data_IF_956331434794
#
_entry.id   IF_956331434794
#
_cell.length_a   1.000
_cell.length_b   1.000
_cell.length_c   1.000
_cell.angle_alpha   90.00
_cell.angle_beta   90.00
_cell.angle_gamma   90.00
#
_symmetry.space_group_name_H-M   'P 1'
#
loop_
_entity.id
_entity.type
_entity.pdbx_description
1 polymer ?
#
# COMPACT_ATOMS: atom_id res chain seq x y z
N UNK A 1 -31.68 37.48 32.19
CA UNK A 1 -30.27 38.71 31.51
C UNK A 1 -29.01 38.57 32.45
N UNK A 2 -28.37 37.17 32.21
CA UNK A 2 -27.35 36.59 32.62
C UNK A 2 -26.84 35.65 32.72
N UNK A 3 -26.41 35.09 30.93
CA UNK A 3 -26.11 33.62 30.87
C UNK A 3 -24.16 34.12 30.20
N UNK A 4 -23.77 33.40 31.20
CA UNK A 4 -22.02 33.43 30.91
C UNK A 4 -21.68 32.01 30.90
N UNK A 5 -21.39 31.03 30.03
CA UNK A 5 -20.27 30.43 29.64
C UNK A 5 -20.17 29.07 31.07
N UNK A 6 -20.20 28.16 30.69
CA UNK A 6 -18.88 26.94 30.39
C UNK A 6 -19.71 25.61 30.04
N UNK A 7 -19.35 25.60 28.68
CA UNK A 7 -19.20 24.14 28.41
C UNK A 7 -17.72 23.70 26.94
N UNK A 8 -16.69 23.70 27.50
CA UNK A 8 -15.68 22.91 27.50
C UNK A 8 -15.60 22.05 26.63
N UNK A 9 -16.22 21.84 25.06
CA UNK A 9 -16.27 20.64 23.72
C UNK A 9 -15.02 20.05 23.63
N UNK A 10 -14.35 19.07 24.51
CA UNK A 10 -13.17 18.89 24.06
C UNK A 10 -13.32 17.73 22.81
N UNK A 11 -13.94 18.48 21.65
CA UNK A 11 -13.52 17.83 20.34
C UNK A 11 -11.98 16.99 20.00
N UNK A 12 -12.11 15.81 19.60
CA UNK A 12 -10.41 15.50 19.13
C UNK A 12 -10.82 14.11 19.05
N UNK A 13 -11.12 13.02 18.39
CA UNK A 13 -10.13 11.76 17.62
C UNK A 13 -10.77 11.87 16.28
N UNK A 14 -9.22 12.02 15.33
CA UNK A 14 -9.76 12.24 14.14
C UNK A 14 -10.74 11.32 13.04
N UNK A 15 -11.19 12.03 12.39
CA UNK A 15 -11.90 11.00 11.26
C UNK A 15 -11.31 10.54 10.34
N UNK A 16 -11.63 9.27 10.08
CA UNK A 16 -11.55 8.56 8.92
C UNK A 16 -11.23 9.14 7.49
N UNK A 17 -10.65 10.10 7.13
CA UNK A 17 -10.52 10.38 5.69
C UNK A 17 -11.07 9.52 4.64
N UNK A 18 -11.76 8.72 4.55
CA UNK A 18 -12.27 7.38 3.78
C UNK A 18 -12.31 8.07 2.20
N UNK A 19 -12.14 9.30 1.95
CA UNK A 19 -12.15 9.58 0.33
C UNK A 19 -11.20 10.32 0.23
N UNK A 20 -9.84 10.61 1.25
CA UNK A 20 -9.04 11.45 0.15
C UNK A 20 -7.60 10.28 -0.14
N UNK A 21 -6.68 10.70 -0.80
CA UNK A 21 -5.11 10.36 -1.10
C UNK A 21 -4.79 9.18 -0.25
N UNK A 22 -4.91 9.70 1.27
CA UNK A 22 -4.52 8.25 2.29
C UNK A 22 -5.39 6.77 2.02
N UNK A 23 -6.93 6.94 2.26
CA UNK A 23 -7.69 6.17 1.44
C UNK A 23 -7.65 5.52 0.21
N UNK A 24 -7.42 6.14 -0.93
CA UNK A 24 -7.04 6.10 -1.96
C UNK A 24 -5.15 5.07 -1.93
N UNK A 25 -4.87 5.05 -1.21
CA UNK A 25 -3.35 4.35 -0.99
C UNK A 25 -3.59 3.31 -0.19
N UNK A 26 -4.36 3.84 0.70
CA UNK A 26 -5.28 2.12 1.74
C UNK A 26 -5.48 0.97 0.77
N UNK A 27 -6.22 1.31 -0.60
CA UNK A 27 -7.06 0.56 -1.32
C UNK A 27 -5.35 -0.27 -1.77
N UNK A 28 -4.79 0.57 -2.54
CA UNK A 28 -3.25 0.15 -2.85
C UNK A 28 -2.94 -0.98 -2.26
N UNK A 29 -2.36 -1.07 -0.88
CA UNK A 29 -1.78 -1.51 0.02
C UNK A 29 -2.91 -2.36 1.16
N UNK A 30 -1.74 -3.39 1.39
CA UNK A 30 -0.42 -4.19 0.96
C UNK A 30 0.10 -4.37 -0.68
N UNK A 31 0.69 -3.95 -1.25
CA UNK A 31 0.78 -3.72 -2.82
C UNK A 31 1.35 -5.15 -3.32
N UNK A 32 0.42 -5.82 -3.84
CA UNK A 32 0.47 -7.15 -4.45
C UNK A 32 0.09 -8.40 -3.45
N UNK A 33 -0.85 -7.95 -2.37
CA UNK A 33 -1.30 -8.65 -1.38
C UNK A 33 -3.17 -8.75 -1.82
N UNK A 34 -3.36 -7.41 -2.13
CA UNK A 34 -5.14 -7.64 -1.83
C UNK A 34 -5.18 -7.35 -3.85
N UNK A 35 -5.64 -8.72 -4.21
CA UNK A 35 -6.68 -8.67 -5.30
C UNK A 35 -7.26 -10.01 -5.62
N UNK A 36 -8.66 -9.70 -5.08
CA UNK A 36 -9.73 -11.12 -5.00
C UNK A 36 -9.96 -11.14 -6.67
N UNK A 37 -9.48 -10.90 -7.84
CA UNK A 37 -9.91 -11.13 -9.07
C UNK A 37 -8.89 -11.20 -10.58
N UNK A 38 -8.25 -11.65 -9.89
CA UNK A 38 -7.16 -11.88 -11.15
C UNK A 38 -6.06 -10.53 -10.87
N UNK A 39 -5.01 -11.42 -11.06
CA UNK A 39 -3.57 -10.39 -11.27
C UNK A 39 -2.61 -10.78 -12.39
N UNK A 40 -3.27 -9.68 -13.54
CA UNK A 40 -2.95 -10.05 -15.26
C UNK A 40 -1.69 -9.19 -15.25
N UNK A 41 -0.96 -9.45 -16.40
CA UNK A 41 0.16 -8.53 -16.39
C UNK A 41 -0.24 -6.97 -16.72
N UNK A 42 -1.57 -7.05 -17.51
CA UNK A 42 -1.96 -5.23 -18.10
C UNK A 42 -1.59 -4.53 -16.21
N UNK A 43 -2.62 -5.03 -15.59
CA UNK A 43 -3.07 -4.70 -14.20
C UNK A 43 -1.50 -4.27 -13.61
N UNK A 44 -0.95 -5.36 -13.20
CA UNK A 44 0.55 -5.14 -12.96
C UNK A 44 1.36 -4.04 -13.78
N UNK A 45 1.34 -3.83 -15.07
CA UNK A 45 1.97 -3.31 -15.33
C UNK A 45 1.38 -1.73 -15.25
N UNK A 46 0.18 -1.54 -15.20
CA UNK A 46 -0.57 -0.46 -14.78
C UNK A 46 -0.21 0.59 -13.78
N UNK A 47 -0.27 -0.39 -12.83
CA UNK A 47 0.02 -0.98 -11.63
C UNK A 47 2.02 0.23 -10.94
N UNK A 48 2.76 0.16 -11.92
CA UNK A 48 4.29 -0.57 -11.80
C UNK A 48 4.49 0.69 -12.67
N UNK A 49 5.52 1.28 -12.33
CA UNK A 49 6.29 2.15 -13.14
C UNK A 49 7.19 1.41 -14.21
N UNK A 50 7.66 1.53 -15.39
CA UNK A 50 8.62 1.34 -16.33
C UNK A 50 10.24 1.23 -15.74
N UNK A 51 10.08 1.73 -14.81
CA UNK A 51 11.19 1.86 -13.90
C UNK A 51 11.44 1.46 -12.39
N UNK A 52 9.98 0.93 -12.13
CA UNK A 52 9.68 0.14 -10.74
C UNK A 52 10.96 -0.64 -10.37
N UNK A 53 11.42 -0.70 -9.59
CA UNK A 53 11.43 -2.01 -8.48
C UNK A 53 11.95 -2.32 -7.01
N UNK A 54 11.95 -3.61 -6.55
CA UNK A 54 11.90 -3.26 -5.18
C UNK A 54 12.61 -4.16 -4.30
N UNK A 55 12.78 -3.58 -2.98
CA UNK A 55 13.41 -4.45 -2.34
C UNK A 55 12.95 -5.65 -1.38
N UNK A 56 13.20 -6.82 -1.52
CA UNK A 56 12.50 -7.84 -1.04
C UNK A 56 13.17 -7.84 0.75
N UNK A 57 12.08 -8.69 1.56
CA UNK A 57 12.34 -9.32 2.84
C UNK A 57 13.80 -9.59 3.00
N UNK A 58 14.30 -10.51 1.49
CA UNK A 58 15.67 -11.03 1.79
C UNK A 58 16.80 -9.74 2.13
N UNK A 59 16.17 -8.48 1.92
CA UNK A 59 17.53 -7.85 1.50
C UNK A 59 17.67 -7.70 -0.12
N UNK A 60 17.32 -8.83 -0.63
CA UNK A 60 18.04 -8.49 -2.16
C UNK A 60 16.88 -7.53 -2.81
N UNK A 61 17.36 -7.09 -4.26
CA UNK A 61 16.87 -6.24 -5.27
C UNK A 61 15.98 -6.86 -6.42
N UNK A 62 15.11 -6.72 -6.69
CA UNK A 62 14.45 -7.33 -7.90
C UNK A 62 13.75 -6.12 -9.26
N UNK A 63 13.73 -6.16 -9.69
CA UNK A 63 13.30 -5.36 -11.09
C UNK A 63 12.20 -5.36 -11.15
N UNK A 64 11.24 -4.75 -12.50
CA UNK A 64 10.04 -4.77 -12.06
C UNK A 64 9.60 -6.56 -12.86
N UNK A 65 10.45 -7.01 -14.09
CA UNK A 65 10.39 -8.66 -14.46
C UNK A 65 10.24 -9.41 -13.60
N UNK A 66 11.06 -9.44 -12.97
CA UNK A 66 11.45 -10.42 -11.61
C UNK A 66 10.20 -10.15 -10.58
N UNK A 67 9.85 -9.46 -10.19
CA UNK A 67 8.62 -9.19 -9.46
C UNK A 67 7.52 -9.59 -10.26
N UNK A 68 7.08 -9.31 -11.13
CA UNK A 68 6.20 -9.98 -12.24
C UNK A 68 6.50 -11.62 -12.23
N UNK A 69 7.52 -12.12 -12.63
CA UNK A 69 7.11 -13.20 -12.80
C UNK A 69 7.44 -14.26 -11.71
N UNK A 70 7.52 -13.76 -10.32
CA UNK A 70 7.40 -14.09 -8.58
C UNK A 70 5.86 -14.21 -8.68
N UNK A 71 5.14 -13.17 -8.83
CA UNK A 71 3.69 -12.79 -8.88
C UNK A 71 3.01 -13.79 -9.78
N UNK A 72 3.02 -13.82 -10.75
CA UNK A 72 2.81 -14.93 -11.89
C UNK A 72 2.63 -16.22 -11.63
N UNK A 73 3.70 -16.15 -11.14
CA UNK A 73 3.73 -18.03 -10.74
C UNK A 73 3.19 -18.16 -9.45
N UNK A 74 3.02 -17.04 -8.29
CA UNK A 74 2.05 -17.41 -7.16
C UNK A 74 0.58 -17.52 -7.56
N UNK A 75 0.30 -16.71 -8.39
CA UNK A 75 -1.21 -16.81 -8.84
C UNK A 75 -1.33 -18.25 -9.13
N UNK A 76 -0.50 -18.53 -10.36
CA UNK A 76 -0.87 -19.66 -11.15
C UNK A 76 -1.02 -21.23 -9.94
N UNK A 77 -0.06 -21.42 -9.12
CA UNK A 77 0.12 -21.97 -8.18
C UNK A 77 -1.19 -22.23 -7.05
N UNK A 78 -1.81 -20.69 -6.74
CA UNK A 78 -2.95 -20.81 -5.81
C UNK A 78 -4.07 -21.17 -6.62
N UNK A 79 -4.75 -22.09 -5.65
CA UNK A 79 -6.34 -22.98 -6.35
C UNK A 79 -7.43 -22.23 -5.23
N UNK A 80 -6.98 -21.73 -4.60
CA UNK A 80 -8.59 -21.12 -3.59
C UNK A 80 -8.25 -19.50 -2.91
N UNK A 81 -9.09 -18.72 -3.28
CA UNK A 81 -9.16 -17.82 -3.11
C UNK A 81 -8.93 -17.41 -1.67
N UNK A 82 -9.06 -18.22 -0.85
CA UNK A 82 -9.25 -18.00 1.12
C UNK A 82 -7.72 -18.37 1.56
N UNK A 83 -6.92 -18.52 0.78
CA UNK A 83 -5.34 -19.05 0.99
C UNK A 83 -4.63 -17.47 1.00
N UNK A 84 -5.20 -16.49 0.36
CA UNK A 84 -4.66 -15.28 0.09
C UNK A 84 -4.97 -13.95 1.35
N UNK A 85 -6.00 -14.25 2.14
CA UNK A 85 -6.89 -13.61 2.97
C UNK A 85 -6.45 -13.25 4.00
N UNK A 86 -6.67 -13.81 5.13
CA UNK A 86 -7.65 -14.25 6.56
C UNK A 86 -6.22 -13.76 7.76
N UNK A 87 -5.34 -13.35 7.59
CA UNK A 87 -3.95 -13.38 8.81
C UNK A 87 -3.15 -12.36 8.75
N UNK A 88 -3.53 -10.90 7.56
CA UNK A 88 -2.06 -9.77 7.90
C UNK A 88 -2.88 -8.61 8.35
N UNK A 89 -2.48 -7.75 9.18
CA UNK A 89 -3.15 -6.52 9.82
C UNK A 89 -1.57 -5.20 9.70
N UNK A 90 -2.33 -3.86 9.25
CA UNK A 90 -1.54 -3.04 8.82
C UNK A 90 -1.40 -2.18 10.09
N UNK A 91 -0.53 -1.90 10.81
CA UNK A 91 -0.35 -0.79 11.31
C UNK A 91 0.44 0.01 11.14
N UNK A 92 0.18 1.81 11.81
CA UNK A 92 0.98 3.13 11.80
C UNK A 92 0.88 3.30 10.43
N UNK A 93 -0.11 2.83 9.79
CA UNK A 93 0.05 3.82 8.11
C UNK A 93 0.02 5.07 7.74
N UNK A 94 0.77 5.51 7.57
CA UNK A 94 1.14 6.76 7.16
C UNK A 94 1.24 7.29 5.85
N UNK A 95 0.95 8.29 5.16
CA UNK A 95 1.42 9.08 3.88
C UNK A 95 1.50 10.29 3.95
N UNK A 96 2.88 10.23 3.27
CA UNK A 96 3.57 11.62 3.10
C UNK A 96 3.70 12.07 1.69
N UNK A 97 3.70 13.36 1.85
CA UNK A 97 3.72 14.10 0.11
C UNK A 97 5.76 14.45 -0.12
N UNK A 98 6.13 14.13 -0.78
CA UNK A 98 7.64 13.97 -0.87
C UNK A 98 8.32 14.82 -2.49
N UNK A 99 7.28 15.08 -3.16
CA UNK A 99 7.37 15.62 -4.45
C UNK A 99 5.89 16.10 -4.84
N UNK A 100 5.54 16.82 -5.66
CA UNK A 100 4.22 16.96 -6.91
C UNK A 100 3.85 15.48 -7.47
N UNK A 101 2.30 15.14 -7.21
CA UNK A 101 1.41 13.96 -7.15
C UNK A 101 2.22 13.02 -6.50
N UNK A 102 3.42 12.82 -5.80
CA UNK A 102 4.35 11.44 -5.24
C UNK A 102 4.58 11.73 -3.93
N UNK A 103 4.14 10.44 -3.12
CA UNK A 103 3.67 9.76 -1.77
C UNK A 103 4.34 8.94 -1.67
N UNK A 104 4.88 9.14 -0.53
CA UNK A 104 5.43 7.98 0.49
C UNK A 104 4.87 7.05 1.40
N UNK A 105 4.13 6.16 1.16
CA UNK A 105 3.59 5.37 2.01
C UNK A 105 4.36 4.59 2.92
N UNK A 106 4.40 4.42 4.24
CA UNK A 106 5.33 3.84 5.23
C UNK A 106 3.88 2.93 6.04
N UNK A 107 4.46 1.57 6.76
CA UNK A 107 3.35 1.10 7.43
C UNK A 107 4.15 -0.25 8.20
N UNK A 108 3.54 -0.83 9.21
CA UNK A 108 3.82 -2.14 9.37
C UNK A 108 2.86 -2.87 9.01
N UNK A 109 3.56 -4.54 8.41
CA UNK A 109 2.69 -5.37 8.09
C UNK A 109 2.79 -6.67 8.88
N UNK A 110 1.65 -6.74 9.62
CA UNK A 110 2.12 -8.42 10.45
C UNK A 110 1.28 -9.75 9.64
N UNK A 111 1.70 -10.50 9.40
CA UNK A 111 1.02 -11.89 8.25
C UNK A 111 1.80 -13.20 9.52
N UNK A 112 0.51 -13.50 10.28
CA UNK A 112 0.94 -14.51 11.16
C UNK A 112 2.37 -13.58 12.45
N UNK A 113 3.08 -14.68 12.50
CA UNK A 113 4.53 -14.31 13.31
C UNK A 113 5.36 -13.70 12.79
N UNK A 114 5.22 -13.22 10.96
CA UNK A 114 5.79 -12.59 10.03
C UNK A 114 5.79 -11.18 9.74
N UNK A 115 6.76 -10.24 10.59
CA UNK A 115 6.52 -8.73 10.59
C UNK A 115 7.55 -8.00 10.00
N UNK A 116 6.77 -7.03 9.18
CA UNK A 116 7.90 -6.57 8.42
C UNK A 116 7.47 -4.69 8.49
N UNK A 117 8.30 -3.96 8.46
CA UNK A 117 7.92 -2.49 7.85
C UNK A 117 8.58 -2.27 6.42
N UNK A 118 7.21 -1.79 5.74
CA UNK A 118 7.28 -1.86 4.54
C UNK A 118 7.34 -0.01 4.37
N UNK A 119 7.61 0.51 3.07
CA UNK A 119 7.81 1.71 2.33
C UNK A 119 7.25 1.43 0.80
N UNK A 120 6.46 2.28 -0.27
CA UNK A 120 6.04 2.48 -1.02
C UNK A 120 6.31 4.11 -1.79
N UNK A 121 6.76 3.79 -2.86
CA UNK A 121 6.64 5.49 -3.24
C UNK A 121 6.09 5.15 -4.49
N UNK A 122 4.46 5.61 -4.41
CA UNK A 122 3.59 6.00 -4.86
C UNK A 122 3.41 7.54 -6.34
N UNK A 123 3.16 7.60 -7.02
CA UNK A 123 3.03 8.84 -8.20
C UNK A 123 1.43 8.71 -8.57
N UNK A 124 0.69 10.03 -8.48
CA UNK A 124 -0.65 9.58 -9.27
C UNK A 124 -0.05 10.29 -10.47
N UNK A 125 -0.98 9.06 -11.36
CA UNK A 125 -0.70 9.60 -13.06
C UNK A 125 -2.06 9.58 -13.52
N UNK A 126 -1.82 11.12 -13.72
CA UNK A 126 -3.16 11.81 -14.58
C UNK A 126 -3.24 11.86 -15.98
N UNK A 127 -2.36 10.81 -16.81
CA UNK A 127 -1.95 11.18 -17.81
C UNK A 127 -3.40 10.58 -19.04
N UNK A 128 -4.02 9.24 -18.79
CA UNK A 128 -4.90 9.07 -19.29
C UNK A 128 -5.81 9.17 -19.57
N UNK A 129 -6.96 8.84 -20.69
CA UNK A 129 -8.27 9.19 -20.41
C UNK A 129 -9.37 8.39 -19.71
N UNK A 130 -8.91 7.54 -19.11
CA UNK A 130 -9.15 6.77 -18.78
C UNK A 130 -9.61 7.12 -16.94
N UNK A 131 -9.24 8.52 -16.91
CA UNK A 131 -9.11 9.30 -15.60
C UNK A 131 -7.49 8.42 -14.87
N UNK A 132 -7.40 8.92 -13.67
CA UNK A 132 -6.00 9.27 -12.98
C UNK A 132 -5.59 8.08 -12.19
N UNK A 133 -4.80 6.99 -12.23
CA UNK A 133 -4.23 6.13 -11.08
C UNK A 133 -3.06 6.36 -10.43
N UNK A 134 -2.95 5.46 -9.52
CA UNK A 134 -1.69 5.45 -8.56
C UNK A 134 -0.76 4.42 -9.08
N UNK A 135 0.48 4.92 -9.42
CA UNK A 135 1.71 4.17 -10.29
C UNK A 135 2.71 3.94 -8.95
N UNK A 136 3.05 3.05 -8.57
CA UNK A 136 4.25 2.56 -7.38
C UNK A 136 5.57 2.93 -8.50
N UNK A 137 6.54 3.71 -8.19
CA UNK A 137 7.27 3.79 -8.51
C UNK A 137 8.70 2.98 -7.80
N UNK A 138 8.57 2.85 -6.58
CA UNK A 138 9.41 1.40 -5.96
C UNK A 138 8.41 0.91 -4.69
N UNK A 139 9.01 0.01 -4.34
CA UNK A 139 8.74 -0.98 -2.78
C UNK A 139 9.83 -1.42 -2.27
N UNK A 140 9.65 -1.64 -1.22
CA UNK A 140 10.48 -2.17 -0.47
C UNK A 140 10.08 -3.00 1.23
N UNK A 141 10.03 -4.27 1.56
CA UNK A 141 9.52 -4.61 2.85
C UNK A 141 10.82 -5.33 3.56
N UNK A 142 11.08 -5.01 4.66
CA UNK A 142 12.17 -5.33 5.38
C UNK A 142 11.46 -6.04 6.60
N UNK A 143 12.27 -7.35 6.84
CA UNK A 143 11.62 -7.84 8.51
C UNK A 143 11.83 -7.24 9.76
N UNK A 144 11.22 -7.27 10.55
CA UNK A 144 11.48 -6.88 11.59
C UNK A 144 12.22 -7.92 12.26
N UNK A 145 13.33 -8.05 12.55
CA UNK A 145 14.36 -9.15 13.69
C UNK A 145 13.26 -9.75 15.31
N UNK A 146 13.09 -10.86 15.47
CA UNK A 146 12.73 -11.26 16.74
C UNK A 146 13.92 -10.74 17.33
N UNK A 147 12.89 -9.99 18.64
CA UNK A 147 13.73 -9.52 19.52
C UNK A 147 13.94 -10.36 20.97
#
# INVERSE_FOLDING_TARGET
MDDERSSNDTGGVAGEDSGGVAGALRRCEPIFHRWERGFSRAEFDRMTDVDFSEVGASGSRYDREHVWSVLARRHASTTAPADLEENWRVEDFAVRSIAPATQLVTYTLHQGERVSRRATLWRYDNCDDDGGHWVALYHQGTLVPDR
#
